data_IF_972539725588
#
_entry.id   IF_972539725588
#
_cell.length_a   1.000
_cell.length_b   1.000
_cell.length_c   1.000
_cell.angle_alpha   90.00
_cell.angle_beta   90.00
_cell.angle_gamma   90.00
#
_symmetry.space_group_name_H-M   'P 1'
#
loop_
_entity.id
_entity.type
_entity.pdbx_description
1 polymer ?
#
# COMPACT_ATOMS: atom_id res chain seq x y z
N UNK A 1 9.83 -3.33 -16.28
CA UNK A 1 10.22 -3.30 -15.39
C UNK A 1 9.56 -1.36 -14.64
N UNK A 2 8.61 -2.10 -14.09
CA UNK A 2 8.27 -0.98 -13.65
C UNK A 2 9.28 0.37 -13.27
N UNK A 3 8.96 1.11 -14.02
CA UNK A 3 10.11 2.45 -13.54
C UNK A 3 9.39 3.43 -12.48
N UNK A 4 9.55 3.68 -11.23
CA UNK A 4 9.05 4.75 -10.72
C UNK A 4 9.42 5.96 -11.05
N UNK A 5 10.19 6.18 -11.58
CA UNK A 5 10.63 7.65 -12.35
C UNK A 5 9.15 7.76 -13.31
N UNK A 6 8.57 6.99 -14.43
CA UNK A 6 7.42 7.27 -14.99
C UNK A 6 6.04 7.61 -13.76
N UNK A 7 5.91 7.48 -12.37
CA UNK A 7 4.61 7.46 -11.85
C UNK A 7 5.48 9.01 -11.03
N UNK A 8 7.18 9.25 -10.96
CA UNK A 8 7.35 10.63 -10.68
C UNK A 8 7.05 11.22 -11.83
N UNK A 9 6.89 11.39 -12.83
CA UNK A 9 6.38 12.00 -14.47
C UNK A 9 5.06 12.75 -14.03
N UNK A 10 4.09 11.54 -14.05
CA UNK A 10 3.02 11.40 -14.16
C UNK A 10 2.15 12.54 -12.84
N UNK A 11 2.93 12.72 -11.52
CA UNK A 11 2.49 13.24 -10.22
C UNK A 11 2.90 14.95 -10.87
N UNK A 12 3.94 14.86 -11.18
CA UNK A 12 4.94 16.08 -11.79
C UNK A 12 3.77 16.99 -12.94
N UNK A 13 3.58 16.21 -13.76
CA UNK A 13 2.60 16.87 -14.87
C UNK A 13 1.22 17.25 -14.68
N UNK A 14 0.34 16.41 -13.00
CA UNK A 14 -0.51 16.34 -12.84
C UNK A 14 -1.26 18.30 -12.35
N UNK A 15 -2.12 18.84 -12.79
CA UNK A 15 -2.63 20.04 -11.86
C UNK A 15 -2.64 20.09 -10.47
N UNK A 16 -3.36 18.57 -10.31
CA UNK A 16 -3.93 18.71 -8.96
C UNK A 16 -3.19 17.91 -7.67
N UNK A 17 -3.06 17.75 -6.75
CA UNK A 17 -2.61 16.65 -5.45
C UNK A 17 -2.99 15.64 -6.02
N UNK A 18 -2.27 14.18 -6.24
CA UNK A 18 -2.76 12.68 -6.90
C UNK A 18 -3.16 11.96 -5.80
N UNK A 19 -3.74 11.11 -6.01
CA UNK A 19 -3.49 9.77 -4.92
C UNK A 19 -4.05 8.82 -5.99
N UNK A 20 -2.87 7.88 -5.62
CA UNK A 20 -1.76 7.04 -5.96
C UNK A 20 -2.50 5.41 -5.45
N UNK A 21 -3.40 4.84 -6.38
CA UNK A 21 -3.69 3.31 -5.90
C UNK A 21 -2.48 2.09 -6.83
N UNK A 22 -1.84 1.45 -6.25
CA UNK A 22 -1.05 0.43 -6.80
C UNK A 22 -1.52 -1.23 -6.17
N UNK A 23 -1.13 -2.01 -7.06
CA UNK A 23 -1.39 -3.23 -6.46
C UNK A 23 0.02 -4.24 -7.07
N UNK A 24 0.28 -4.94 -5.85
CA UNK A 24 1.79 -5.94 -5.97
C UNK A 24 2.75 -5.35 -6.19
N UNK A 25 3.65 -5.08 -6.96
CA UNK A 25 5.19 -4.77 -7.41
C UNK A 25 4.62 -3.30 -7.31
N UNK A 26 4.04 -2.59 -7.71
CA UNK A 26 3.67 -1.44 -8.10
C UNK A 26 3.18 -0.50 -6.64
N UNK A 27 2.87 -1.05 -5.84
CA UNK A 27 3.12 -0.51 -3.90
C UNK A 27 4.44 -0.34 -3.64
N UNK A 28 4.96 -1.11 -4.35
CA UNK A 28 6.70 -0.64 -4.11
C UNK A 28 7.24 0.20 -4.95
N UNK A 29 7.23 0.67 -6.20
CA UNK A 29 7.17 1.44 -6.87
C UNK A 29 6.26 2.74 -6.80
N UNK A 30 5.32 3.41 -6.21
CA UNK A 30 4.62 4.03 -5.84
C UNK A 30 5.10 4.42 -4.42
N UNK A 31 5.38 3.73 -3.21
CA UNK A 31 6.26 3.74 -2.19
C UNK A 31 7.58 5.20 -2.46
N UNK A 32 7.88 4.14 -3.22
CA UNK A 32 9.43 5.30 -3.59
C UNK A 32 9.27 6.30 -4.26
N UNK A 33 8.14 6.32 -5.19
CA UNK A 33 7.78 8.09 -6.08
C UNK A 33 6.96 8.92 -4.87
N UNK A 34 6.14 8.19 -4.21
CA UNK A 34 5.39 9.33 -3.16
C UNK A 34 6.08 9.75 -2.29
N UNK A 35 7.70 9.11 -1.81
CA UNK A 35 8.29 9.67 -1.15
C UNK A 35 9.15 10.81 -1.43
N UNK A 36 9.26 10.62 -2.57
CA UNK A 36 10.39 11.54 -3.69
C UNK A 36 9.35 13.36 -3.94
N UNK A 37 7.84 12.91 -4.05
CA UNK A 37 6.99 13.84 -4.01
C UNK A 37 6.15 14.24 -2.81
N UNK A 38 6.23 14.30 -2.09
CA UNK A 38 4.75 14.54 -0.83
C UNK A 38 4.13 15.41 -0.45
N UNK A 39 4.76 16.31 -1.41
CA UNK A 39 3.72 17.94 -1.33
C UNK A 39 2.32 17.86 -2.02
N UNK A 40 2.94 16.54 -3.79
CA UNK A 40 2.11 16.38 -5.20
C UNK A 40 0.99 15.26 -4.69
N UNK A 41 1.06 14.31 -3.95
CA UNK A 41 0.52 13.36 -3.37
C UNK A 41 -0.72 13.57 -1.84
N UNK A 42 -1.50 13.28 -2.42
CA UNK A 42 -2.88 13.57 -1.09
C UNK A 42 -3.17 12.27 -0.44
N UNK A 43 -2.32 11.01 -1.18
CA UNK A 43 -2.64 9.76 -0.28
C UNK A 43 -2.69 8.77 -1.07
N UNK A 44 -2.41 7.16 -0.45
CA UNK A 44 -1.71 6.14 -1.04
C UNK A 44 -2.69 5.42 -0.63
N UNK A 45 -3.26 3.82 -1.67
CA UNK A 45 -3.71 2.70 -1.51
C UNK A 45 -3.05 1.69 -2.15
N UNK A 46 -2.26 1.02 -1.26
CA UNK A 46 -1.71 -0.18 -1.49
C UNK A 46 -2.12 -1.64 -1.36
N UNK A 47 -2.23 -2.12 -2.07
CA UNK A 47 -3.71 -3.51 -2.28
C UNK A 47 -2.30 -4.65 -2.49
N UNK A 48 -2.36 -5.69 -1.93
CA UNK A 48 -1.57 -7.11 -2.01
C UNK A 48 -0.36 -6.40 -2.60
N UNK A 49 0.70 -5.55 -1.24
CA UNK A 49 1.86 -5.44 -2.04
C UNK A 49 3.02 -6.69 -2.39
N UNK A 50 3.91 -6.52 -3.06
CA UNK A 50 4.74 -7.95 -2.99
C UNK A 50 5.73 -7.41 -1.73
N UNK A 51 6.49 -8.88 -1.70
CA UNK A 51 7.35 -8.21 -0.51
C UNK A 51 8.87 -8.23 -1.50
N UNK A 52 9.45 -7.06 -1.15
CA UNK A 52 10.52 -6.27 -1.10
C UNK A 52 11.87 -7.41 -1.55
N UNK A 53 11.66 -8.37 -0.45
CA UNK A 53 12.95 -9.54 -0.06
C UNK A 53 13.02 -9.88 -1.06
N UNK A 54 12.09 -10.67 -1.95
CA UNK A 54 11.75 -11.32 -2.75
C UNK A 54 12.56 -10.73 -4.28
N UNK A 55 13.00 -9.44 -4.41
CA UNK A 55 13.02 -8.71 -5.17
C UNK A 55 14.68 -8.16 -5.37
N UNK A 56 15.08 -8.68 -5.99
CA UNK A 56 16.79 -8.09 -6.68
C UNK A 56 17.03 -6.63 -7.32
N UNK A 57 17.77 -5.80 -7.37
CA UNK A 57 18.24 -4.53 -8.48
C UNK A 57 17.54 -5.06 -10.07
N UNK A 58 18.05 -6.09 -10.23
CA UNK A 58 18.35 -6.96 -11.32
C UNK A 58 16.74 -7.72 -11.86
N UNK A 59 15.84 -7.77 -10.75
CA UNK A 59 14.33 -8.34 -10.73
C UNK A 59 14.50 -9.51 -10.02
N UNK A 60 13.45 -10.35 -9.88
CA UNK A 60 13.13 -11.65 -9.06
C UNK A 60 14.25 -12.49 -8.31
N UNK A 61 14.47 -12.23 -7.17
CA UNK A 61 15.44 -13.00 -6.52
C UNK A 61 15.53 -14.64 -6.20
N UNK A 62 15.55 -15.54 -6.95
CA UNK A 62 15.49 -17.15 -6.40
C UNK A 62 16.06 -17.48 -5.28
N UNK A 63 16.93 -16.74 -4.73
CA UNK A 63 17.94 -16.73 -4.11
C UNK A 63 17.85 -15.84 -3.06
N UNK A 64 18.20 -16.22 -1.68
CA UNK A 64 17.68 -15.51 -1.24
C UNK A 64 18.82 -14.50 -0.08
N UNK A 65 20.13 -14.79 -0.70
CA UNK A 65 21.45 -14.56 -0.62
C UNK A 65 22.33 -13.06 -1.02
N UNK A 66 21.38 -12.16 -1.83
CA UNK A 66 21.79 -11.07 -1.99
C UNK A 66 21.10 -10.09 -2.32
N UNK A 67 21.39 -8.76 -1.68
CA UNK A 67 20.42 -7.12 -2.33
C UNK A 67 18.97 -7.04 -2.56
N UNK A 68 18.40 -7.32 -1.65
CA UNK A 68 16.93 -7.19 -2.05
C UNK A 68 16.65 -5.44 -2.01
N UNK A 69 15.49 -5.47 -2.68
CA UNK A 69 15.10 -3.86 -2.72
C UNK A 69 14.82 -3.05 -1.61
N UNK A 70 14.33 -4.02 -0.25
CA UNK A 70 14.07 -3.65 0.81
C UNK A 70 14.75 -2.25 1.62
N UNK A 71 16.23 -2.36 1.43
CA UNK A 71 16.87 -1.30 2.07
C UNK A 71 16.83 0.09 0.93
N UNK A 72 16.31 0.03 -0.23
CA UNK A 72 16.18 1.18 -0.84
C UNK A 72 14.70 2.12 -1.03
N UNK A 73 13.76 1.47 0.17
CA UNK A 73 12.16 1.70 0.12
C UNK A 73 12.43 2.65 1.22
N UNK A 74 11.56 3.38 1.59
CA UNK A 74 11.26 5.06 2.32
C UNK A 74 11.27 4.17 3.74
N UNK A 75 11.96 4.26 4.81
CA UNK A 75 11.43 3.72 6.44
C UNK A 75 10.49 4.84 6.40
N UNK A 76 9.89 5.66 6.03
CA UNK A 76 8.57 5.84 6.44
C UNK A 76 8.05 7.00 5.44
N UNK A 77 6.62 7.15 5.00
CA UNK A 77 5.71 7.80 4.38
C UNK A 77 4.98 8.97 5.00
N UNK A 78 5.52 10.03 4.81
CA UNK A 78 4.53 11.44 5.48
C UNK A 78 3.42 11.69 4.48
N UNK A 79 2.35 10.49 4.33
CA UNK A 79 1.14 10.78 3.24
C UNK A 79 0.36 9.44 4.07
N UNK A 80 -0.75 10.23 3.96
CA UNK A 80 -1.83 9.40 4.47
C UNK A 80 -2.37 8.42 3.46
N UNK A 81 -2.77 7.00 4.04
CA UNK A 81 -2.96 6.32 3.17
C UNK A 81 -3.48 4.64 3.94
N UNK A 82 -3.62 3.75 3.04
CA UNK A 82 -4.20 2.15 3.81
C UNK A 82 -3.63 1.47 2.80
N UNK A 83 -2.86 0.02 3.52
CA UNK A 83 -2.03 -0.74 3.08
C UNK A 83 -3.21 -2.08 3.51
N UNK A 84 -3.79 -2.55 2.20
CA UNK A 84 -4.61 -3.79 2.01
C UNK A 84 -3.90 -5.05 1.82
N UNK A 85 -4.00 -6.02 2.85
CA UNK A 85 -3.07 -7.37 2.28
C UNK A 85 -3.92 -8.53 3.16
N UNK A 86 -3.97 -10.00 1.97
CA UNK A 86 -4.21 -10.93 2.18
C UNK A 86 -3.57 -11.73 3.22
N UNK A 87 -4.41 -12.67 3.91
CA UNK A 87 -4.00 -13.44 4.85
C UNK A 87 -3.07 -14.69 4.41
N UNK A 88 -3.70 -14.95 3.02
CA UNK A 88 -3.00 -16.23 2.38
C UNK A 88 -2.53 -15.69 0.74
N UNK A 89 -2.15 -14.82 0.95
CA UNK A 89 -0.83 -13.89 -0.35
C UNK A 89 0.13 -14.80 -0.58
N UNK A 90 0.55 -15.98 -1.86
CA UNK A 90 1.86 -16.10 -1.86
C UNK A 90 2.74 -15.56 -1.81
N UNK A 91 2.84 -14.00 -2.34
CA UNK A 91 4.01 -13.08 -2.48
C UNK A 91 4.49 -11.94 -1.56
N UNK A 92 3.51 -12.06 -0.21
CA UNK A 92 3.48 -11.14 0.69
C UNK A 92 2.96 -12.12 2.04
N UNK A 93 3.59 -12.49 2.40
CA UNK A 93 3.47 -13.43 4.45
C UNK A 93 2.52 -12.04 4.84
N UNK A 94 1.50 -12.42 5.38
CA UNK A 94 0.64 -11.08 6.22
C UNK A 94 1.38 -10.38 7.12
N UNK A 95 2.52 -11.04 7.70
CA UNK A 95 2.92 -10.41 9.13
C UNK A 95 4.18 -9.27 8.60
N UNK A 96 4.81 -9.56 7.07
CA UNK A 96 5.26 -8.35 6.49
C UNK A 96 4.92 -7.71 6.32
N UNK A 97 3.47 -7.84 5.39
CA UNK A 97 2.43 -6.39 5.04
C UNK A 97 2.09 -5.36 6.69
N UNK A 98 1.83 -6.49 7.71
CA UNK A 98 1.49 -5.73 8.71
C UNK A 98 2.86 -4.50 8.62
N UNK A 99 4.02 -5.57 8.93
CA UNK A 99 5.31 -4.76 9.38
C UNK A 99 5.45 -3.55 8.60
N UNK A 100 5.55 -3.50 6.99
CA UNK A 100 5.20 -2.97 6.21
C UNK A 100 4.40 -1.64 6.61
N UNK A 101 3.15 -1.56 6.87
CA UNK A 101 2.52 -0.50 7.57
C UNK A 101 2.63 0.20 7.97
N UNK A 102 3.04 -0.92 9.04
CA UNK A 102 3.67 0.19 10.52
C UNK A 102 4.72 1.18 9.91
N UNK A 103 6.04 0.48 9.30
CA UNK A 103 6.50 1.50 9.07
C UNK A 103 6.66 2.55 7.88
N UNK A 104 5.77 2.36 7.36
CA UNK A 104 5.59 3.35 6.27
C UNK A 104 3.97 4.43 7.04
N UNK A 105 3.68 3.99 8.64
CA UNK A 105 2.51 4.50 8.93
C UNK A 105 1.12 4.82 8.04
N UNK A 106 1.01 3.74 7.53
CA UNK A 106 0.05 3.26 6.89
C UNK A 106 -1.27 3.05 7.67
N UNK A 107 -2.73 2.86 7.04
CA UNK A 107 -3.75 2.05 7.92
C UNK A 107 -3.76 0.68 7.30
N UNK A 108 -3.65 -0.31 8.68
CA UNK A 108 -3.69 -1.97 7.52
C UNK A 108 -5.26 -2.14 7.45
N UNK A 109 -5.55 -3.03 6.48
CA UNK A 109 -6.65 -3.10 6.08
C UNK A 109 -6.69 -4.88 6.13
N UNK A 110 -7.22 -5.95 6.65
CA UNK A 110 -7.49 -7.33 6.54
C UNK A 110 -8.16 -7.74 5.55
N UNK A 111 -7.93 -8.04 4.30
CA UNK A 111 -8.76 -8.43 3.57
C UNK A 111 -9.65 -10.03 3.63
N UNK A 112 -8.61 -10.66 4.77
CA UNK A 112 -9.68 -12.42 4.84
C UNK A 112 -8.56 -12.96 4.34
N UNK A 113 -8.64 -13.95 3.12
CA UNK A 113 -8.08 -15.06 2.38
C UNK A 113 -8.49 -14.75 1.39
N UNK A 114 -8.02 -13.58 0.53
CA UNK A 114 -8.38 -13.07 -0.96
C UNK A 114 -6.74 -13.38 -1.56
N UNK A 115 -6.40 -14.27 -1.50
CA UNK A 115 -4.87 -14.59 -2.26
C UNK A 115 -4.22 -13.02 -2.62
N UNK A 116 -3.75 -13.04 -3.75
CA UNK A 116 -2.35 -12.23 -4.18
C UNK A 116 -3.68 -10.70 -4.22
N UNK A 117 -5.37 -10.96 -4.52
CA UNK A 117 -6.05 -10.19 -5.03
C UNK A 117 -6.30 -9.31 -6.27
N UNK A 118 -5.91 -10.36 -7.20
CA UNK A 118 -6.05 -10.47 -8.86
C UNK A 118 -6.78 -11.30 -9.27
N UNK A 119 -6.89 -11.67 -10.79
CA UNK A 119 -8.08 -12.71 -11.29
C UNK A 119 -7.65 -13.63 -10.90
N UNK A 120 -6.13 -14.54 -11.18
CA UNK A 120 -5.79 -15.83 -10.43
C UNK A 120 -6.22 -16.14 -8.96
N UNK A 121 -6.89 -15.17 -8.14
CA UNK A 121 -7.36 -15.20 -7.19
C UNK A 121 -8.82 -15.03 -6.74
N UNK A 122 -9.34 -15.35 -8.04
CA UNK A 122 -10.63 -15.16 -8.40
C UNK A 122 -11.03 -13.99 -8.17
N UNK A 123 -10.63 -12.75 -7.76
CA UNK A 123 -10.83 -11.42 -8.19
C UNK A 123 -11.31 -10.78 -9.70
N UNK A 124 -12.21 -9.88 -10.25
CA UNK A 124 -12.93 -9.56 -11.21
C UNK A 124 -12.84 -7.99 -10.84
N UNK A 125 -14.04 -7.78 -10.46
CA UNK A 125 -14.66 -6.26 -10.09
C UNK A 125 -14.45 -6.48 -8.34
N UNK A 126 -14.13 -5.74 -7.84
CA UNK A 126 -13.22 -5.49 -6.80
C UNK A 126 -14.28 -4.61 -5.70
N UNK A 127 -15.80 -4.28 -5.49
CA UNK A 127 -16.34 -3.25 -5.03
C UNK A 127 -15.65 -2.56 -3.50
N UNK A 128 -14.55 -3.42 -3.11
CA UNK A 128 -14.14 -2.66 -1.65
C UNK A 128 -13.14 -2.01 -1.88
N UNK A 129 -12.55 -2.17 -3.17
CA UNK A 129 -11.58 -0.87 -3.62
C UNK A 129 -12.10 0.11 -3.61
N UNK A 130 -13.13 0.49 -4.29
CA UNK A 130 -14.27 1.56 -4.19
C UNK A 130 -14.72 2.23 -2.68
N UNK A 131 -15.02 1.61 -1.70
CA UNK A 131 -15.22 2.21 -0.50
C UNK A 131 -14.50 2.50 0.26
N UNK A 132 -13.26 2.05 0.32
CA UNK A 132 -11.47 2.30 0.82
C UNK A 132 -11.28 3.67 -0.04
N UNK A 133 -11.08 3.83 -1.23
CA UNK A 133 -10.91 5.11 -2.04
C UNK A 133 -11.88 6.15 -1.18
N UNK A 134 -13.02 5.92 -1.25
CA UNK A 134 -14.05 7.14 -0.79
C UNK A 134 -13.77 7.26 0.59
N UNK A 135 -13.76 6.51 1.70
CA UNK A 135 -12.93 6.98 2.91
C UNK A 135 -11.69 7.24 3.01
N UNK A 136 -10.72 6.94 2.19
CA UNK A 136 -9.33 7.59 2.12
C UNK A 136 -9.78 9.07 1.39
N UNK A 137 -10.35 9.59 -0.14
CA UNK A 137 -10.45 10.87 0.08
C UNK A 137 -11.63 11.92 1.06
N UNK A 138 -12.60 11.16 2.12
CA UNK A 138 -13.08 11.50 3.13
C UNK A 138 -11.88 11.83 4.07
N UNK A 139 -11.20 11.15 4.42
CA UNK A 139 -10.21 11.33 5.50
C UNK A 139 -9.41 12.35 4.66
N UNK A 140 -8.71 12.47 4.01
CA UNK A 140 -7.79 13.43 3.23
C UNK A 140 -8.80 15.04 3.25
N UNK A 141 -10.06 15.04 2.83
CA UNK A 141 -10.99 16.17 3.21
C UNK A 141 -10.77 16.55 4.16
N UNK A 142 -11.12 16.01 5.42
CA UNK A 142 -11.00 16.36 6.93
C UNK A 142 -10.13 16.87 7.62
N UNK A 143 -9.46 16.31 7.14
CA UNK A 143 -7.57 16.74 7.39
C UNK A 143 -7.23 18.44 6.72
N UNK A 144 -7.43 18.41 5.45
CA UNK A 144 -7.62 19.77 4.71
C UNK A 144 -8.50 20.75 5.13
N UNK A 145 -9.57 20.27 6.35
CA UNK A 145 -10.65 21.11 7.03
C UNK A 145 -10.44 21.62 8.19
N UNK A 146 -8.71 21.12 9.23
CA UNK A 146 -8.59 20.92 10.43
C UNK A 146 -9.21 20.09 11.58
N UNK A 147 -10.19 18.88 10.78
CA UNK A 147 -11.00 17.68 11.54
C UNK A 147 -10.52 16.73 11.38
N UNK A 148 -10.41 16.18 12.72
CA UNK A 148 -9.90 14.85 13.05
C UNK A 148 -9.63 13.49 12.15
N UNK A 149 -8.92 13.29 11.20
CA UNK A 149 -9.23 12.31 10.11
C UNK A 149 -9.99 10.77 10.86
N UNK A 150 -11.17 10.90 10.71
CA UNK A 150 -11.48 9.42 11.10
C UNK A 150 -11.65 8.47 9.34
N UNK A 151 -11.17 7.65 9.54
CA UNK A 151 -11.24 6.27 8.61
C UNK A 151 -12.04 5.92 9.11
N UNK A 152 -13.69 5.97 8.67
CA UNK A 152 -14.68 5.24 9.33
C UNK A 152 -15.07 3.91 7.98
N UNK A 153 -14.84 3.48 8.48
CA UNK A 153 -14.80 1.34 7.79
C UNK A 153 -16.12 1.03 8.55
N UNK A 154 -16.89 1.19 7.77
CA UNK A 154 -18.40 0.13 8.82
C UNK A 154 -18.19 -1.16 9.01
N UNK A 155 -16.96 -1.90 8.33
CA UNK A 155 -17.27 -3.31 8.12
C UNK A 155 -16.05 -3.44 8.91
N UNK A 156 -14.62 -3.04 9.37
CA UNK A 156 -13.63 -3.16 10.16
C UNK A 156 -13.60 -3.03 11.46
N UNK A 157 -14.44 -2.97 12.34
CA UNK A 157 -14.01 -2.23 14.01
C UNK A 157 -13.31 -3.25 14.71
N UNK A 158 -12.45 -2.74 14.67
CA UNK A 158 -11.57 -3.07 16.15
C UNK A 158 -11.52 -5.15 16.27
N UNK A 159 -11.32 -5.48 15.22
CA UNK A 159 -10.88 -7.49 15.41
C UNK A 159 -9.85 -7.31 15.12
N UNK A 160 -9.27 -6.73 14.40
CA UNK A 160 -7.82 -6.60 13.79
C UNK A 160 -6.78 -6.52 15.01
N UNK A 161 -6.50 -7.30 15.44
CA UNK A 161 -5.34 -7.00 17.08
C UNK A 161 -5.78 -7.50 18.24
N UNK A 162 -5.95 -8.68 18.43
CA UNK A 162 -5.52 -9.09 19.19
C UNK A 162 -4.81 -10.81 18.90
N UNK A 163 -3.61 -10.59 18.15
CA UNK A 163 -2.43 -11.53 18.07
C UNK A 163 -2.09 -12.01 19.04
N UNK A 164 -2.46 -13.13 20.29
CA UNK A 164 -1.49 -13.29 21.44
C UNK A 164 -0.46 -14.27 20.58
N UNK A 165 0.45 -13.15 21.19
CA UNK A 165 2.46 -14.04 20.99
C UNK A 165 1.70 -15.10 21.39
N UNK A 166 2.06 -16.74 21.13
CA UNK A 166 2.24 -17.66 21.34
C UNK A 166 3.42 -18.00 20.54
#
# INVERSE_FOLDING_TARGET
MWDWKEIVCTIDNSPDKVLLIAHSFGCLATAMAAEQRPGRVAGIILVAPADPQRFGLFGHNETASSQSIAPFLPETLAIPGVLVASRNDPWMPFRHAWAWSKRWNLTFIDAGEAGHINTESGHGPWPLIRLITDSVIDSIRHRQQGKPAQLSYPLFSQQAVRMSYL
#
